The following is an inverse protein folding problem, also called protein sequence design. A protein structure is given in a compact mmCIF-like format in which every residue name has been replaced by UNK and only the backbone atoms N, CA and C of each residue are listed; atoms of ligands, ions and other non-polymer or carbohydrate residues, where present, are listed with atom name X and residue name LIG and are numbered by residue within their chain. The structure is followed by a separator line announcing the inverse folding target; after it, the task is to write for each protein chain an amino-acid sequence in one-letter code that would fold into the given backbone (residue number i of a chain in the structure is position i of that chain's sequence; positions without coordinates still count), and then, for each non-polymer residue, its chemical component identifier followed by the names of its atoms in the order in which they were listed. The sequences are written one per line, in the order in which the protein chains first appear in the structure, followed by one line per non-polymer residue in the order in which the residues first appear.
data_IF_744285312017
#
_entry.id   IF_744285312017
#
_cell.length_a   1.000
_cell.length_b   1.000
_cell.length_c   1.000
_cell.angle_alpha   90.00
_cell.angle_beta   90.00
_cell.angle_gamma   90.00
#
_symmetry.space_group_name_H-M   'P 1'
#
loop_
_entity.id
_entity.type
_entity.pdbx_description
1 polymer ?
#
# COMPACT_ATOMS: atom_id res chain seq x y z
N UNK A 1 21.23 -22.84 -7.15
CA UNK A 1 19.48 -23.16 -6.23
C UNK A 1 19.08 -21.94 -7.13
N UNK A 2 17.96 -21.92 -8.18
CA UNK A 2 17.77 -20.99 -9.01
C UNK A 2 16.37 -20.39 -8.25
N UNK A 3 16.46 -19.15 -8.03
CA UNK A 3 15.46 -18.00 -7.97
C UNK A 3 13.95 -18.10 -8.60
N UNK A 4 13.29 -19.30 -8.13
CA UNK A 4 12.20 -19.42 -8.79
C UNK A 4 10.76 -18.44 -8.28
N UNK A 5 10.87 -17.50 -7.76
CA UNK A 5 10.16 -16.22 -7.15
C UNK A 5 9.82 -15.08 -8.30
N UNK A 6 10.99 -15.12 -8.68
CA UNK A 6 10.55 -13.98 -9.92
C UNK A 6 10.06 -14.13 -11.02
N UNK A 7 9.83 -15.20 -11.73
CA UNK A 7 8.93 -15.41 -13.05
C UNK A 7 7.66 -15.61 -12.39
N UNK A 8 7.28 -15.68 -10.92
CA UNK A 8 5.55 -16.01 -10.68
C UNK A 8 5.08 -14.61 -10.53
N UNK A 9 5.90 -13.57 -10.60
CA UNK A 9 5.14 -12.05 -10.48
C UNK A 9 4.85 -11.41 -11.64
N UNK A 10 5.67 -12.05 -12.66
CA UNK A 10 5.75 -11.18 -14.07
C UNK A 10 4.00 -12.52 -14.93
N UNK A 11 4.48 -13.45 -14.49
CA UNK A 11 3.26 -14.83 -14.69
C UNK A 11 1.61 -14.30 -14.51
N UNK A 12 1.45 -12.82 -13.69
CA UNK A 12 0.26 -13.09 -12.88
C UNK A 12 -0.75 -12.03 -13.74
N UNK A 13 0.05 -10.69 -14.39
CA UNK A 13 -0.59 -9.51 -15.05
C UNK A 13 -0.43 -9.97 -16.34
N UNK A 14 0.77 -10.69 -17.04
CA UNK A 14 0.84 -10.97 -18.24
C UNK A 14 -0.31 -12.14 -18.41
N UNK A 15 -0.07 -13.01 -17.43
CA UNK A 15 -1.59 -13.97 -17.56
C UNK A 15 -2.93 -13.28 -17.80
N UNK A 16 -3.28 -12.83 -16.78
CA UNK A 16 -4.68 -11.82 -16.84
C UNK A 16 -5.05 -11.22 -18.39
N UNK A 17 -4.01 -10.88 -18.65
CA UNK A 17 -3.99 -9.87 -20.26
C UNK A 17 -4.07 -10.78 -21.19
N UNK A 18 -3.10 -12.07 -21.19
CA UNK A 18 -3.35 -12.97 -22.02
C UNK A 18 -4.67 -13.54 -22.36
N UNK A 19 -5.30 -13.97 -20.84
CA UNK A 19 -6.87 -14.54 -20.82
C UNK A 19 -7.50 -13.52 -21.03
N UNK A 20 -7.68 -12.16 -21.01
CA UNK A 20 -8.25 -11.07 -21.67
C UNK A 20 -7.91 -11.03 -23.06
N UNK A 21 -6.81 -11.00 -23.68
CA UNK A 21 -6.65 -11.36 -25.28
C UNK A 21 -7.17 -12.40 -25.88
N UNK A 22 -7.33 -13.52 -25.29
CA UNK A 22 -7.59 -14.94 -25.82
C UNK A 22 -9.36 -14.80 -25.81
N UNK A 23 -10.23 -14.12 -24.34
CA UNK A 23 -11.33 -14.31 -24.75
C UNK A 23 -11.91 -13.31 -25.44
N UNK A 24 -11.18 -12.12 -25.93
CA UNK A 24 -11.52 -11.33 -26.66
C UNK A 24 -11.74 -11.95 -28.49
N UNK A 25 -10.84 -12.36 -28.44
CA UNK A 25 -10.08 -13.18 -29.95
C UNK A 25 -11.46 -14.66 -29.93
N UNK A 26 -11.96 -15.07 -29.05
CA UNK A 26 -12.61 -15.96 -29.05
C UNK A 26 -14.02 -15.56 -29.20
N UNK A 27 -14.55 -14.73 -28.79
CA UNK A 27 -15.70 -13.99 -28.84
C UNK A 27 -16.02 -12.96 -30.28
N UNK A 28 -14.81 -12.48 -30.73
CA UNK A 28 -14.43 -12.48 -32.16
C UNK A 28 -14.63 -13.34 -32.78
N UNK A 29 -14.49 -14.26 -32.93
CA UNK A 29 -14.62 -15.64 -33.84
C UNK A 29 -16.03 -15.94 -33.55
N UNK A 30 -16.18 -15.98 -32.51
CA UNK A 30 -17.86 -16.31 -31.88
C UNK A 30 -18.52 -15.65 -32.85
N UNK A 31 -18.81 -14.11 -32.66
CA UNK A 31 -19.76 -13.38 -33.50
C UNK A 31 -19.30 -13.31 -34.42
N UNK A 32 -17.95 -13.37 -35.73
CA UNK A 32 -17.73 -13.79 -36.67
C UNK A 32 -18.54 -15.35 -37.72
N UNK A 33 -18.69 -16.21 -36.58
CA UNK A 33 -19.60 -17.48 -37.22
C UNK A 33 -20.58 -17.43 -36.97
N UNK A 34 -21.62 -16.33 -36.24
CA UNK A 34 -22.90 -16.72 -35.75
C UNK A 34 -23.75 -16.02 -36.72
N UNK A 35 -24.89 -16.70 -37.51
CA UNK A 35 -25.81 -16.33 -37.99
C UNK A 35 -27.03 -15.81 -37.03
N UNK A 36 -27.12 -15.97 -36.48
CA UNK A 36 -28.26 -15.10 -34.90
C UNK A 36 -27.79 -14.14 -34.96
N UNK A 37 -28.72 -12.98 -35.53
CA UNK A 37 -27.70 -11.21 -35.67
C UNK A 37 -28.35 -11.09 -33.86
N UNK A 38 -29.28 -11.31 -33.39
CA UNK A 38 -29.64 -11.05 -31.41
C UNK A 38 -28.27 -11.61 -30.52
N UNK A 39 -27.70 -12.84 -31.20
CA UNK A 39 -26.50 -13.58 -30.70
C UNK A 39 -25.86 -12.88 -30.04
N UNK A 40 -25.08 -12.28 -31.98
CA UNK A 40 -24.49 -11.27 -32.58
C UNK A 40 -24.13 -10.32 -31.72
N UNK A 41 -24.89 -9.22 -31.32
CA UNK A 41 -25.27 -8.36 -30.83
C UNK A 41 -25.17 -8.33 -29.58
N UNK A 42 -25.43 -9.22 -28.73
CA UNK A 42 -25.09 -9.72 -27.06
C UNK A 42 -23.81 -9.78 -26.88
N UNK A 43 -22.84 -10.53 -27.98
CA UNK A 43 -21.67 -11.11 -28.12
C UNK A 43 -20.81 -10.16 -27.83
N UNK A 44 -21.13 -9.03 -29.38
CA UNK A 44 -20.37 -7.56 -29.36
C UNK A 44 -20.48 -6.67 -28.38
N UNK A 45 -21.40 -6.39 -27.24
CA UNK A 45 -22.05 -6.12 -26.23
C UNK A 45 -21.21 -6.30 -25.38
N UNK A 46 -20.81 -7.63 -24.95
CA UNK A 46 -19.85 -8.19 -24.15
C UNK A 46 -18.06 -8.23 -24.66
N UNK A 47 -18.16 -8.24 -25.72
CA UNK A 47 -16.43 -8.07 -26.35
C UNK A 47 -15.83 -6.14 -26.03
N UNK A 48 -16.94 -6.07 -26.00
CA UNK A 48 -17.30 -3.72 -25.62
C UNK A 48 -16.47 -3.63 -24.64
N UNK A 49 -17.68 -4.20 -23.62
CA UNK A 49 -17.34 -4.63 -22.13
C UNK A 49 -16.20 -4.87 -21.77
N UNK A 50 -15.61 -6.14 -21.89
CA UNK A 50 -14.13 -6.79 -22.20
C UNK A 50 -13.26 -5.58 -22.21
N UNK A 51 -13.38 -4.88 -23.38
CA UNK A 51 -12.29 -4.17 -24.02
C UNK A 51 -12.27 -2.85 -23.24
N UNK A 52 -13.51 -2.41 -22.88
CA UNK A 52 -13.72 -0.86 -22.04
C UNK A 52 -12.73 -1.79 -20.22
N UNK A 53 -12.94 -2.52 -20.07
CA UNK A 53 -12.59 -3.23 -18.55
C UNK A 53 -10.87 -3.68 -18.70
N UNK A 54 -10.27 -3.97 -19.71
CA UNK A 54 -8.55 -4.14 -20.01
C UNK A 54 -8.76 -2.84 -20.58
N UNK A 55 -8.69 -1.83 -20.94
CA UNK A 55 -8.68 -0.46 -21.17
C UNK A 55 -8.90 0.36 -19.81
N UNK A 56 -9.80 0.39 -19.23
CA UNK A 56 -9.85 0.95 -17.70
C UNK A 56 -8.97 0.42 -16.37
N UNK A 57 -8.40 -0.97 -16.69
CA UNK A 57 -7.64 -1.21 -16.02
C UNK A 57 -5.72 -0.47 -16.10
N UNK A 58 -6.27 -0.38 -17.43
CA UNK A 58 -4.80 0.52 -17.46
C UNK A 58 -4.73 2.32 -17.69
N UNK A 59 -6.39 2.51 -17.31
CA UNK A 59 -6.06 4.03 -16.28
C UNK A 59 -6.36 3.86 -14.78
N UNK A 60 -6.27 2.59 -14.50
CA UNK A 60 -6.28 2.74 -12.78
C UNK A 60 -4.84 3.20 -12.17
N UNK A 61 -4.01 3.51 -12.89
CA UNK A 61 -2.86 4.34 -12.30
C UNK A 61 -3.20 5.67 -12.11
N UNK A 62 -4.09 6.08 -13.40
CA UNK A 62 -4.64 7.44 -13.02
C UNK A 62 -5.64 7.53 -11.32
N UNK A 63 -6.44 6.49 -11.59
CA UNK A 63 -7.47 6.71 -10.03
C UNK A 63 -6.69 6.58 -8.73
N UNK A 64 -5.45 5.27 -9.36
CA UNK A 64 -4.25 5.27 -8.33
C UNK A 64 -3.65 6.44 -7.71
N UNK A 65 -3.10 7.19 -8.20
CA UNK A 65 -2.87 8.94 -7.95
C UNK A 65 -3.29 9.35 -7.32
N UNK A 66 -5.11 9.72 -7.27
CA UNK A 66 -5.89 10.51 -6.66
C UNK A 66 -6.54 9.94 -5.49
N UNK A 67 -6.41 8.13 -5.32
CA UNK A 67 -6.39 7.41 -4.23
C UNK A 67 -5.30 7.56 -3.04
N UNK A 68 -4.33 7.55 -3.94
CA UNK A 68 -3.42 7.97 -3.07
C UNK A 68 -1.68 8.37 -3.47
N UNK A 69 -1.83 9.60 -2.78
CA UNK A 69 -1.17 10.90 -3.38
C UNK A 69 0.28 10.91 -3.15
N UNK A 70 0.70 10.14 -1.85
CA UNK A 70 2.13 9.84 -1.83
C UNK A 70 2.52 8.79 -2.22
N UNK A 71 2.18 7.95 -3.18
CA UNK A 71 2.37 6.85 -3.59
C UNK A 71 3.65 6.72 -4.35
N UNK A 72 4.60 6.26 -3.95
CA UNK A 72 5.89 6.08 -5.01
C UNK A 72 5.90 5.03 -6.06
N UNK A 73 6.49 5.42 -7.36
CA UNK A 73 6.36 4.56 -8.02
C UNK A 73 7.24 3.47 -7.78
N UNK A 74 7.23 2.14 -7.33
CA UNK A 74 8.33 1.09 -7.51
C UNK A 74 9.50 1.26 -9.25
N UNK A 75 10.81 1.30 -8.55
CA UNK A 75 11.46 0.89 -10.00
C UNK A 75 11.21 -0.55 -10.63
N UNK A 76 10.96 -0.69 -11.37
CA UNK A 76 11.35 -2.02 -12.23
C UNK A 76 12.26 -3.06 -11.46
N UNK A 77 12.22 -4.37 -10.83
CA UNK A 77 13.19 -5.08 -10.66
C UNK A 77 12.97 -4.87 -8.93
N UNK A 78 12.46 -3.94 -8.76
CA UNK A 78 12.19 -3.59 -7.16
C UNK A 78 11.00 -3.74 -6.62
N UNK A 79 11.11 -4.37 -5.29
CA UNK A 79 9.85 -4.61 -4.70
C UNK A 79 9.12 -3.90 -3.56
N UNK A 80 8.08 -3.57 -2.96
CA UNK A 80 7.60 -3.09 -1.64
C UNK A 80 8.66 -2.90 -0.21
N UNK A 81 9.33 -4.34 -0.74
CA UNK A 81 10.37 -4.29 0.48
C UNK A 81 11.70 -3.65 0.95
N UNK A 82 11.41 -2.63 -0.30
CA UNK A 82 13.04 -1.97 -0.54
C UNK A 82 12.48 -0.47 -0.03
N UNK A 83 11.30 -0.27 0.08
CA UNK A 83 10.99 1.08 0.77
C UNK A 83 12.08 1.23 1.96
N UNK A 84 12.24 2.32 2.03
CA UNK A 84 12.99 2.83 2.82
C UNK A 84 12.27 2.95 4.23
N UNK A 85 12.93 2.38 5.24
CA UNK A 85 12.25 2.32 6.33
C UNK A 85 12.80 3.54 6.89
N UNK A 86 12.09 4.04 8.43
CA UNK A 86 12.19 5.38 9.33
C UNK A 86 13.53 4.67 10.13
N UNK A 87 14.10 5.54 10.31
CA UNK A 87 15.55 6.24 11.48
C UNK A 87 15.60 5.43 12.28
N UNK A 88 16.18 3.57 12.78
CA UNK A 88 15.94 2.93 13.79
C UNK A 88 16.40 3.39 15.16
N UNK A 89 17.29 4.51 15.56
CA UNK A 89 17.34 5.17 16.18
C UNK A 89 15.82 5.74 16.91
N UNK A 90 15.40 6.42 16.16
CA UNK A 90 14.51 7.37 16.59
C UNK A 90 12.45 6.20 16.48
N UNK A 91 12.73 4.95 15.63
CA UNK A 91 11.96 4.02 15.91
C UNK A 91 12.23 3.42 17.86
N UNK A 92 13.45 3.08 18.08
CA UNK A 92 13.91 2.64 19.15
C UNK A 92 13.35 3.76 20.52
N UNK A 93 14.12 4.93 20.36
CA UNK A 93 13.67 5.99 21.32
C UNK A 93 12.02 5.97 21.77
N UNK A 94 11.07 5.75 19.90
CA UNK A 94 9.40 5.80 20.16
C UNK A 94 9.26 4.65 21.02
N UNK A 95 9.79 3.29 20.68
CA UNK A 95 8.97 2.48 21.51
C UNK A 95 9.50 2.62 22.98
N UNK A 96 10.75 2.90 23.24
CA UNK A 96 10.87 3.46 24.77
C UNK A 96 10.06 4.16 25.32
N UNK A 97 9.86 5.45 24.83
CA UNK A 97 8.92 6.21 25.10
C UNK A 97 7.53 5.84 25.33
N UNK A 98 6.89 4.58 24.32
CA UNK A 98 5.81 3.78 24.44
C UNK A 98 5.78 2.76 25.63
N UNK A 99 6.79 2.67 25.90
CA UNK A 99 6.99 1.77 27.40
C UNK A 99 7.00 2.65 28.86
N UNK A 100 7.44 3.89 28.44
CA UNK A 100 7.70 4.73 30.26
C UNK A 100 6.31 5.71 30.16
N UNK A 101 5.36 5.60 28.72
CA UNK A 101 4.50 6.50 28.43
C UNK A 101 3.09 6.13 28.59
N UNK A 102 2.30 5.94 29.73
CA UNK A 102 1.05 5.20 29.09
C UNK A 102 0.21 5.82 28.20
N UNK A 103 0.24 6.75 28.40
CA UNK A 103 -0.68 7.93 26.94
C UNK A 103 -0.49 7.08 25.85
N UNK A 104 0.83 7.16 25.25
CA UNK A 104 1.28 6.93 23.78
C UNK A 104 1.16 5.14 23.93
N UNK A 105 1.39 4.51 25.29
CA UNK A 105 1.03 2.82 24.76
C UNK A 105 -0.09 2.97 24.50
N UNK A 106 -1.48 3.57 25.58
CA UNK A 106 -2.75 3.01 25.39
C UNK A 106 -3.48 3.80 24.03
N UNK A 107 -2.80 4.78 23.69
CA UNK A 107 -3.32 5.14 22.02
C UNK A 107 -2.32 4.30 21.08
N UNK A 108 -1.43 4.22 20.93
CA UNK A 108 -0.30 3.36 20.09
C UNK A 108 -1.27 2.64 18.69
N UNK A 109 -1.24 0.95 19.47
CA UNK A 109 -1.50 0.47 18.50
C UNK A 109 -3.20 0.58 19.13
N UNK A 110 -3.99 0.69 19.65
CA UNK A 110 -5.40 0.67 19.91
C UNK A 110 -5.96 -0.95 20.21
N UNK A 111 -6.88 -1.14 19.86
CA UNK A 111 -7.04 -3.20 20.00
C UNK A 111 -6.78 -3.70 18.55
N UNK A 112 -6.07 -3.30 17.87
CA UNK A 112 -5.68 -4.10 16.52
C UNK A 112 -4.56 -5.02 16.64
N UNK A 113 -3.83 -4.87 17.34
CA UNK A 113 -2.64 -6.09 18.02
C UNK A 113 -1.53 -4.97 19.15
N UNK A 114 -1.51 -6.35 20.07
CA UNK A 114 -0.17 -6.10 21.19
C UNK A 114 0.66 -5.83 20.85
N UNK A 115 1.63 -4.64 21.61
CA UNK A 115 2.58 -4.18 21.41
C UNK A 115 4.04 -5.58 20.95
N UNK A 116 3.90 -7.01 21.67
CA UNK A 116 4.90 -7.67 21.37
C UNK A 116 4.31 -8.28 20.32
N UNK A 117 3.75 -8.21 19.69
CA UNK A 117 2.89 -8.90 18.35
C UNK A 117 3.61 -7.76 17.23
N UNK A 118 3.76 -6.67 16.94
CA UNK A 118 4.25 -5.32 16.48
C UNK A 118 5.62 -5.60 16.57
N UNK A 119 6.25 -5.96 17.23
CA UNK A 119 7.59 -6.52 17.74
C UNK A 119 7.93 -7.87 16.51
N UNK A 120 7.43 -8.81 16.41
CA UNK A 120 7.41 -9.69 15.53
C UNK A 120 7.26 -9.31 14.12
N UNK A 121 6.62 -8.56 14.08
CA UNK A 121 6.34 -8.02 12.30
C UNK A 121 7.27 -7.47 12.03
N UNK A 122 7.60 -6.65 13.05
CA UNK A 122 9.08 -5.40 12.79
C UNK A 122 9.93 -5.81 12.70
N UNK A 123 10.35 -6.52 13.36
CA UNK A 123 11.86 -7.98 13.08
C UNK A 123 11.39 -8.78 11.52
N UNK A 124 10.41 -8.71 11.11
CA UNK A 124 10.44 -9.35 9.52
C UNK A 124 10.79 -8.93 9.12
N UNK A 125 10.37 -7.24 8.88
CA UNK A 125 10.85 -6.64 7.86
C UNK A 125 11.80 -5.75 7.83
N UNK A 126 12.52 -5.60 8.85
CA UNK A 126 13.31 -5.03 9.36
C UNK A 126 14.86 -6.38 9.00
N UNK A 127 14.52 -7.73 8.86
CA UNK A 127 15.52 -8.42 8.60
C UNK A 127 15.18 -9.05 7.24
N UNK A 128 16.40 -9.82 6.94
CA UNK A 128 16.46 -10.08 5.20
C UNK A 128 15.35 -11.86 5.66
N UNK A 129 14.19 -11.94 4.78
CA UNK A 129 13.48 -12.86 4.76
C UNK A 129 12.03 -13.01 4.44
N UNK A 130 11.32 -13.80 4.46
CA UNK A 130 9.65 -13.51 3.50
C UNK A 130 8.99 -13.08 4.22
N UNK A 131 8.88 -11.43 4.77
CA UNK A 131 7.78 -10.46 4.63
C UNK A 131 6.66 -10.20 3.45
N UNK A 132 5.36 -10.41 3.85
CA UNK A 132 4.09 -10.04 3.24
C UNK A 132 4.27 -8.98 3.12
N UNK A 133 3.07 -8.46 2.10
CA UNK A 133 2.61 -7.09 2.28
C UNK A 133 1.51 -6.82 3.49
N UNK A 134 0.71 -8.11 4.04
CA UNK A 134 0.12 -7.69 5.89
C UNK A 134 1.21 -6.95 6.66
N UNK A 135 2.74 -8.07 6.67
CA UNK A 135 3.76 -7.34 7.49
C UNK A 135 3.83 -5.79 7.10
N UNK A 136 4.29 -5.67 5.48
CA UNK A 136 4.38 -4.33 5.64
C UNK A 136 3.33 -3.27 5.67
N UNK A 137 2.33 -3.24 5.67
CA UNK A 137 1.05 -2.74 5.93
C UNK A 137 0.92 -2.60 7.42
N UNK A 138 1.04 -3.92 8.25
CA UNK A 138 0.73 -3.35 9.95
C UNK A 138 1.92 -2.69 10.21
N UNK A 139 3.56 -2.57 9.81
CA UNK A 139 4.48 -2.37 10.44
C UNK A 139 4.21 -0.45 9.70
N UNK A 140 4.04 -0.42 8.68
CA UNK A 140 4.03 1.10 8.34
C UNK A 140 2.96 1.84 9.11
N UNK A 141 2.10 1.20 8.99
CA UNK A 141 1.24 1.96 10.59
C UNK A 141 1.27 1.62 11.46
N UNK A 142 1.31 0.62 12.22
CA UNK A 142 2.06 0.91 13.45
C UNK A 142 3.24 2.01 13.63
N UNK A 143 4.27 2.10 12.98
CA UNK A 143 5.15 2.95 12.85
C UNK A 143 4.49 4.57 12.67
N UNK A 144 3.78 4.83 11.80
CA UNK A 144 3.01 5.89 11.72
C UNK A 144 2.21 6.56 13.10
N UNK A 145 1.65 5.55 13.40
CA UNK A 145 0.87 6.12 14.88
C UNK A 145 1.41 6.22 16.11
N UNK A 146 2.91 5.45 16.52
CA UNK A 146 3.87 5.35 17.47
C UNK A 146 4.58 6.86 17.02
N UNK A 147 4.88 7.42 15.75
CA UNK A 147 5.18 8.33 15.61
C UNK A 147 4.71 9.69 15.69
N UNK A 148 3.07 9.49 15.47
CA UNK A 148 2.39 10.36 15.63
C UNK A 148 2.11 11.12 17.35
N UNK A 149 1.74 9.42 18.09
CA UNK A 149 1.67 9.87 19.49
C UNK A 149 2.82 10.51 20.45
N UNK A 150 3.91 9.75 19.78
CA UNK A 150 5.13 10.67 20.34
C UNK A 150 5.62 12.20 20.11
N UNK A 151 5.34 12.15 18.93
CA UNK A 151 5.40 13.70 18.65
C UNK A 151 4.09 14.94 19.63
N UNK A 152 3.35 13.91 19.65
CA UNK A 152 2.48 14.94 20.87
C UNK A 152 2.63 15.11 21.71
N UNK A 153 3.60 13.85 22.46
CA UNK A 153 3.66 13.79 23.87
C UNK A 153 5.40 14.46 23.87
N UNK A 154 6.08 15.30 22.85
CA UNK A 154 7.42 16.08 23.09
C UNK A 154 7.34 17.13 22.87
N UNK A 155 7.93 18.02 24.15
CA UNK A 155 7.83 19.52 24.16
C UNK A 155 8.74 20.18 23.37
N UNK A 156 9.69 19.60 22.63
CA UNK A 156 10.65 20.36 21.58
C UNK A 156 10.23 20.06 20.59
N UNK A 157 9.67 21.10 19.50
CA UNK A 157 9.61 21.44 18.45
C UNK A 157 10.70 20.62 17.27
N UNK A 158 11.67 20.69 17.34
CA UNK A 158 12.37 20.22 16.45
C UNK A 158 12.33 18.63 16.65
N UNK A 159 12.20 18.28 18.01
CA UNK A 159 12.27 17.31 17.85
C UNK A 159 10.61 16.31 17.17
N UNK A 160 9.39 17.31 17.97
CA UNK A 160 8.52 16.95 17.14
C UNK A 160 8.12 16.79 15.58
N UNK A 161 8.61 18.11 14.78
CA UNK A 161 8.70 18.22 13.38
C UNK A 161 9.54 16.53 13.27
N UNK A 162 10.40 16.88 13.27
CA UNK A 162 11.17 15.25 13.19
C UNK A 162 10.83 13.95 13.15
N UNK A 163 9.90 14.12 13.96
CA UNK A 163 8.85 12.50 14.20
C UNK A 163 7.45 13.02 13.29
N UNK A 164 7.26 13.67 13.26
CA UNK A 164 6.27 14.18 12.28
C UNK A 164 7.15 13.88 10.87
N UNK A 165 7.75 14.18 10.25
CA UNK A 165 8.65 13.48 8.98
C UNK A 165 8.63 12.39 9.23
N UNK A 166 8.97 11.17 10.53
CA UNK A 166 8.95 9.84 10.25
C UNK A 166 7.74 9.30 10.21
N UNK A 167 6.38 9.91 10.33
CA UNK A 167 5.14 9.76 10.27
C UNK A 167 4.89 9.93 8.86
N UNK A 168 5.27 10.73 8.11
CA UNK A 168 4.86 10.84 6.68
C UNK A 168 5.70 10.22 6.30
N UNK A 169 6.75 9.19 6.10
CA UNK A 169 7.31 8.46 5.57
C UNK A 169 6.85 7.65 5.70
N UNK A 170 6.01 6.85 6.90
CA UNK A 170 5.64 5.75 6.76
C UNK A 170 4.01 5.62 5.71
N UNK A 171 3.30 6.85 6.08
CA UNK A 171 2.05 7.02 5.49
C UNK A 171 2.72 6.98 3.84
N UNK A 172 3.27 7.99 3.64
CA UNK A 172 3.80 7.70 2.25
C UNK A 172 4.15 5.91 1.45
N UNK A 173 5.07 5.32 2.42
CA UNK A 173 5.28 3.75 2.37
C UNK A 173 4.09 3.10 2.11
N UNK A 174 2.92 3.25 3.28
CA UNK A 174 2.27 2.50 3.28
C UNK A 174 1.50 2.93 2.06
N UNK A 175 0.70 3.89 1.26
CA UNK A 175 0.32 4.24 0.22
C UNK A 175 1.17 3.61 -1.06
N UNK A 176 2.46 3.48 -1.04
CA UNK A 176 3.28 2.64 -2.30
C UNK A 176 2.46 1.25 -2.51
N UNK A 177 2.73 0.83 -0.84
CA UNK A 177 2.25 -0.65 -0.67
C UNK A 177 0.78 -1.16 -1.12
N UNK A 178 0.06 -0.32 -0.75
CA UNK A 178 -2.00 -0.46 -0.92
C UNK A 178 -1.88 -0.25 -2.17
N UNK A 179 -1.04 0.89 -2.91
CA UNK A 179 -0.93 1.33 -4.73
C UNK A 179 -0.28 -0.14 -5.21
N UNK A 180 0.24 -1.18 -4.86
CA UNK A 180 0.77 -1.90 -5.90
C UNK A 180 0.37 -3.69 -4.87
N UNK A 181 -0.77 -3.03 -4.28
CA UNK A 181 -1.24 -4.80 -3.76
C UNK A 181 -1.49 -5.95 -5.03
N UNK A 182 -1.39 -7.20 -4.56
CA UNK A 182 -1.59 -7.88 -5.84
C UNK A 182 -3.34 -7.84 -5.44
N UNK A 183 -4.06 -8.42 -6.80
CA UNK A 183 -5.19 -8.68 -7.10
C UNK A 183 -5.74 -9.96 -6.25
N UNK A 184 -5.10 -10.94 -6.06
CA UNK A 184 -5.07 -12.13 -5.29
C UNK A 184 -4.67 -12.07 -3.99
N UNK A 185 -5.18 -11.33 -2.87
CA UNK A 185 -4.23 -11.84 -1.25
C UNK A 185 -4.90 -12.88 -0.77
N UNK A 186 -4.12 -13.43 0.71
CA UNK A 186 -4.86 -14.24 0.96
C UNK A 186 -5.64 -13.98 1.81
N UNK A 187 -6.38 -14.81 2.39
CA UNK A 187 -7.91 -14.17 3.25
C UNK A 187 -7.52 -14.95 4.69
N UNK A 188 -6.69 -14.03 5.15
CA UNK A 188 -5.63 -14.57 6.18
C UNK A 188 -6.27 -13.28 7.36
N UNK A 189 -6.10 -13.63 8.43
CA UNK A 189 -6.37 -13.16 9.95
C UNK A 189 -5.36 -11.84 9.89
N UNK A 190 -4.29 -12.27 9.43
CA UNK A 190 -2.91 -10.77 9.05
C UNK A 190 -3.63 -10.03 8.44
N UNK A 191 -3.79 -10.32 7.06
CA UNK A 191 -4.46 -9.81 6.22
C UNK A 191 -5.63 -8.59 6.56
N UNK A 192 -6.46 -9.55 7.14
CA UNK A 192 -7.65 -8.31 7.57
C UNK A 192 -7.02 -7.36 8.83
N UNK A 193 -6.69 -7.91 9.67
CA UNK A 193 -5.79 -6.36 10.60
C UNK A 193 -5.46 -5.68 9.49
N UNK A 194 -4.16 -6.09 8.94
CA UNK A 194 -3.68 -4.91 7.85
C UNK A 194 -4.23 -4.36 7.22
N UNK A 195 -5.18 -4.32 6.82
CA UNK A 195 -6.38 -3.87 6.42
C UNK A 195 -7.10 -2.59 6.86
N UNK A 196 -7.49 -3.47 7.94
CA UNK A 196 -8.41 -2.13 9.22
C UNK A 196 -7.52 -1.44 9.75
N UNK A 197 -6.29 -1.83 10.07
CA UNK A 197 -5.21 -1.06 10.54
C UNK A 197 -4.98 0.35 8.88
N UNK A 198 -5.03 -0.02 7.92
CA UNK A 198 -4.50 0.92 6.84
C UNK A 198 -5.55 1.82 6.62
N UNK A 199 -7.05 1.36 6.75
CA UNK A 199 -8.01 2.11 6.30
C UNK A 199 -8.36 3.47 7.71
N UNK A 200 -7.56 2.88 9.00
CA UNK A 200 -7.71 3.87 10.01
C UNK A 200 -6.71 4.63 9.94
N UNK A 201 -5.53 4.50 9.51
CA UNK A 201 -4.33 5.26 8.88
C UNK A 201 -4.84 6.06 7.94
N UNK A 202 -5.21 5.70 6.58
CA UNK A 202 -5.62 7.09 5.89
C UNK A 202 -6.88 7.80 6.30
N UNK A 203 -7.97 7.25 6.82
CA UNK A 203 -9.08 7.85 7.32
C UNK A 203 -7.89 9.20 8.77
N UNK A 204 -6.92 8.73 9.28
CA UNK A 204 -6.18 9.89 10.48
C UNK A 204 -5.97 11.08 9.72
N UNK A 205 -4.70 10.16 8.40
CA UNK A 205 -3.60 11.29 7.39
C UNK A 205 -4.98 12.45 7.03
N UNK A 206 -6.29 11.80 6.46
CA UNK A 206 -6.58 12.93 5.49
C UNK A 206 -7.59 14.23 6.65
N UNK A 207 -7.32 13.64 7.59
CA UNK A 207 -7.69 14.73 8.66
C UNK A 207 -6.66 15.86 9.05
N UNK A 208 -5.44 15.87 9.01
CA UNK A 208 -4.24 16.50 9.69
C UNK A 208 -4.34 17.64 8.09
N UNK A 209 -4.63 18.85 8.25
CA UNK A 209 -4.17 19.65 7.12
C UNK A 209 -2.46 19.74 7.01
N UNK A 210 -2.02 19.20 5.96
CA UNK A 210 -0.77 19.57 5.36
C UNK A 210 0.03 20.65 5.82
N UNK A 211 0.48 21.66 6.96
CA UNK A 211 1.41 22.52 7.03
C UNK A 211 2.65 22.44 6.73
N UNK A 212 2.27 22.45 5.48
CA UNK A 212 3.70 22.29 4.48
C UNK A 212 3.64 23.32 2.81
N UNK A 213 3.62 24.84 2.80
CA UNK A 213 3.84 25.25 2.30
C UNK A 213 5.16 26.12 2.44
N UNK A 214 6.07 25.72 1.54
CA UNK A 214 7.42 25.90 1.62
C UNK A 214 7.84 27.38 1.08
N UNK A 215 7.98 28.46 1.39
CA UNK A 215 7.66 30.03 1.08
C UNK A 215 8.89 29.65 -0.18
N UNK A 216 8.55 29.70 -1.39
CA UNK A 216 9.67 30.17 -2.62
C UNK A 216 9.52 31.65 -1.84
N UNK A 217 11.15 31.06 -1.88
CA UNK A 217 11.94 32.43 -1.53
C UNK A 217 12.23 33.33 -3.26
N UNK A 218 11.48 34.34 -3.52
CA UNK A 218 11.59 35.10 -4.33
C UNK A 218 12.72 36.51 -3.97
N UNK A 219 14.16 35.62 -4.48
CA UNK A 219 14.76 36.52 -4.00
C UNK A 219 15.04 37.33 -5.37
N UNK A 220 14.87 38.69 -5.68
CA UNK A 220 15.16 39.86 -6.33
C UNK A 220 16.67 39.67 -7.39
#
# INVERSE_FOLDING_TARGET
MHDSSSEAEYEGESLLFAHAVFASRFLQNAIDSTTNPELAQEMQAALDGLKTAVHSGNQQSHTLGTLYPHAKAIPSGSTTRNLPLPSMDKVFMCLRMARECPQVATLWLGDYIRPSQFNDYFIKIASPGSATEADMIIVHCGLYWLFCECSKAVPDEDTKRDYDAQAFLCAANLETVLANLRFHQPTDLDFAYAMGMAVSTLLASCKTPSKGSIPTDRTY
#
